data_IF_071215410854
#
_entry.id   IF_071215410854
#
_cell.length_a   1.000
_cell.length_b   1.000
_cell.length_c   1.000
_cell.angle_alpha   90.00
_cell.angle_beta   90.00
_cell.angle_gamma   90.00
#
_symmetry.space_group_name_H-M   'P 1'
#
loop_
_entity.id
_entity.type
_entity.pdbx_description
1 polymer ?
#
# COMPACT_ATOMS: atom_id res chain seq x y z
N UNK A 1 -13.39 3.77 -17.40
CA UNK A 1 -13.21 4.55 -16.47
C UNK A 1 -13.56 6.13 -17.02
N UNK A 2 -14.32 6.15 -17.86
CA UNK A 2 -15.36 7.21 -18.06
C UNK A 2 -15.01 8.30 -18.39
N UNK A 3 -13.26 9.01 -18.20
CA UNK A 3 -13.40 10.30 -18.56
C UNK A 3 -12.68 9.83 -20.10
N UNK A 4 -13.95 11.08 -20.56
CA UNK A 4 -13.24 11.53 -21.96
C UNK A 4 -12.63 13.13 -22.00
N UNK A 5 -12.42 13.78 -21.10
CA UNK A 5 -11.99 14.67 -21.21
C UNK A 5 -12.61 16.07 -21.81
N UNK A 6 -14.07 15.26 -21.73
CA UNK A 6 -15.42 16.37 -22.93
C UNK A 6 -15.74 17.49 -21.30
N UNK A 7 -15.70 16.63 -20.16
CA UNK A 7 -16.51 17.20 -19.28
C UNK A 7 -15.44 17.47 -17.82
N UNK A 8 -15.87 18.31 -16.61
CA UNK A 8 -15.24 18.02 -15.89
C UNK A 8 -15.26 16.69 -14.99
N UNK A 9 -14.05 15.87 -14.50
CA UNK A 9 -14.17 14.66 -14.52
C UNK A 9 -13.96 14.64 -12.53
N UNK A 10 -14.94 14.18 -11.82
CA UNK A 10 -14.94 14.30 -10.58
C UNK A 10 -14.11 13.06 -10.13
N UNK A 11 -12.93 13.08 -10.60
CA UNK A 11 -11.55 12.15 -9.81
C UNK A 11 -10.31 12.52 -10.51
N UNK A 12 -9.02 11.97 -10.16
CA UNK A 12 -7.92 12.15 -10.71
C UNK A 12 -7.56 11.38 -11.59
N UNK A 13 -6.95 11.50 -13.06
CA UNK A 13 -7.02 10.52 -13.82
C UNK A 13 -5.31 10.74 -14.35
N UNK A 14 -4.32 9.93 -13.83
CA UNK A 14 -3.23 10.08 -14.72
C UNK A 14 -3.22 9.22 -16.11
N UNK A 15 -2.65 9.61 -16.98
CA UNK A 15 -2.17 8.74 -18.26
C UNK A 15 -0.62 8.56 -18.82
N UNK A 16 0.52 7.57 -18.10
CA UNK A 16 1.68 7.31 -18.89
C UNK A 16 1.98 6.72 -19.88
N UNK A 17 2.11 7.65 -21.05
CA UNK A 17 2.17 6.86 -22.40
C UNK A 17 3.77 5.67 -22.17
N UNK A 18 3.22 4.80 -22.50
CA UNK A 18 3.98 3.80 -22.28
C UNK A 18 5.92 3.83 -23.81
N UNK A 19 7.38 4.31 -23.36
CA UNK A 19 8.22 4.47 -24.26
C UNK A 19 8.27 3.40 -25.13
N UNK A 20 7.92 3.94 -26.58
CA UNK A 20 8.14 2.90 -27.61
C UNK A 20 10.03 2.68 -28.04
N UNK A 21 10.21 1.80 -28.69
CA UNK A 21 11.60 1.99 -28.86
C UNK A 21 12.35 3.16 -29.67
N UNK A 22 11.53 3.59 -30.78
CA UNK A 22 11.64 5.03 -31.26
C UNK A 22 12.21 5.90 -30.39
N UNK A 23 11.25 6.01 -29.92
CA UNK A 23 10.93 7.37 -28.81
C UNK A 23 12.05 7.04 -27.46
N UNK A 24 12.30 5.84 -27.34
CA UNK A 24 13.71 5.52 -26.66
C UNK A 24 15.02 5.60 -27.02
N UNK A 25 15.16 5.22 -27.98
CA UNK A 25 16.60 5.93 -28.89
C UNK A 25 16.83 7.34 -29.30
N UNK A 26 15.57 8.29 -29.52
CA UNK A 26 15.93 9.87 -29.05
C UNK A 26 15.47 10.52 -28.30
N UNK A 27 15.18 9.87 -26.64
CA UNK A 27 15.34 10.53 -25.40
C UNK A 27 16.46 10.46 -24.58
N UNK A 28 16.68 12.03 -24.57
CA UNK A 28 17.88 12.14 -23.94
C UNK A 28 17.64 11.78 -21.92
N UNK A 29 16.27 11.32 -21.64
CA UNK A 29 15.91 11.08 -20.45
C UNK A 29 16.12 9.77 -20.17
N UNK A 30 15.95 8.80 -20.94
CA UNK A 30 16.27 7.29 -20.86
C UNK A 30 16.07 6.70 -21.84
N UNK A 31 16.90 5.53 -22.24
CA UNK A 31 17.14 4.63 -23.17
C UNK A 31 16.60 3.37 -23.80
N UNK A 32 15.76 3.14 -22.41
CA UNK A 32 15.47 2.04 -22.52
C UNK A 32 13.71 2.25 -22.70
N UNK A 33 12.95 1.66 -23.77
CA UNK A 33 11.29 0.73 -24.22
C UNK A 33 11.00 0.17 -23.05
N UNK A 34 9.49 0.41 -22.79
CA UNK A 34 8.73 -0.09 -22.27
C UNK A 34 7.83 -1.03 -22.66
N UNK A 35 8.09 -2.41 -22.45
CA UNK A 35 6.93 -3.94 -23.28
C UNK A 35 5.94 -3.95 -22.34
N UNK A 36 4.91 -4.38 -22.82
CA UNK A 36 4.01 -5.15 -22.28
C UNK A 36 4.18 -5.67 -20.88
N UNK A 37 5.36 -6.82 -21.41
CA UNK A 37 5.52 -7.76 -20.13
C UNK A 37 6.50 -7.04 -19.29
N UNK A 38 6.75 -6.01 -19.45
CA UNK A 38 8.18 -5.35 -18.73
C UNK A 38 6.99 -4.55 -17.54
N UNK A 39 5.68 -4.16 -17.84
CA UNK A 39 4.44 -3.43 -16.92
C UNK A 39 3.92 -5.07 -16.16
N UNK A 40 3.43 -5.73 -16.89
CA UNK A 40 3.04 -6.88 -16.44
C UNK A 40 3.74 -7.90 -15.25
N UNK A 41 5.23 -7.81 -15.40
CA UNK A 41 6.31 -8.55 -14.35
C UNK A 41 6.23 -7.04 -13.34
N UNK A 42 6.47 -5.88 -13.80
CA UNK A 42 5.94 -4.67 -12.69
C UNK A 42 5.16 -4.84 -11.53
N UNK A 43 3.50 -4.69 -12.14
CA UNK A 43 2.06 -5.39 -11.36
C UNK A 43 2.32 -6.58 -10.99
N UNK A 44 3.03 -7.68 -11.09
CA UNK A 44 3.31 -9.05 -10.67
C UNK A 44 4.34 -8.70 -9.03
N UNK A 45 5.29 -7.95 -9.97
CA UNK A 45 6.63 -7.66 -8.42
C UNK A 45 5.37 -6.87 -7.09
N UNK A 46 4.58 -5.79 -7.61
CA UNK A 46 3.96 -4.91 -6.89
C UNK A 46 2.81 -5.56 -6.08
N UNK A 47 2.11 -6.69 -6.58
CA UNK A 47 1.34 -7.70 -5.73
C UNK A 47 1.25 -8.00 -4.61
N UNK A 48 2.44 -8.62 -4.52
CA UNK A 48 3.22 -9.38 -3.09
C UNK A 48 2.99 -8.20 -1.89
N UNK A 49 3.56 -6.33 -2.48
CA UNK A 49 3.55 -5.41 -1.54
C UNK A 49 2.65 -4.82 -1.82
N UNK A 50 1.59 -4.71 -2.09
CA UNK A 50 0.48 -4.05 -2.56
C UNK A 50 -0.09 -4.04 -0.66
N UNK A 51 -0.53 -5.15 -0.64
CA UNK A 51 -1.26 -5.23 0.77
C UNK A 51 -0.10 -5.05 1.85
N UNK A 52 1.05 -5.34 2.15
CA UNK A 52 1.88 -4.31 3.00
C UNK A 52 2.05 -2.52 3.20
N UNK A 53 1.80 -2.22 1.83
CA UNK A 53 1.97 -0.75 1.84
C UNK A 53 0.51 0.06 2.56
N UNK A 54 -0.76 -0.70 1.78
CA UNK A 54 -2.28 -0.63 2.52
C UNK A 54 -2.01 -0.18 4.42
N UNK A 55 -0.93 -1.21 4.73
CA UNK A 55 -1.22 -1.29 6.01
C UNK A 55 -0.61 0.09 7.06
N UNK A 56 0.29 0.88 6.68
CA UNK A 56 0.87 2.25 6.20
C UNK A 56 -0.01 3.88 5.43
N UNK A 57 -0.91 3.34 4.51
CA UNK A 57 -1.23 4.05 3.94
C UNK A 57 -2.94 4.98 4.86
N UNK A 58 -3.11 5.75 5.12
CA UNK A 58 -3.94 6.25 5.88
C UNK A 58 -5.51 6.74 5.40
N UNK A 59 -5.59 7.16 4.13
CA UNK A 59 -6.77 7.07 2.92
C UNK A 59 -6.93 6.22 2.30
N UNK A 60 -5.61 5.40 1.51
CA UNK A 60 -6.06 4.49 0.60
C UNK A 60 -6.64 3.13 1.38
N UNK A 61 -7.84 2.75 0.81
CA UNK A 61 -8.43 1.36 1.17
C UNK A 61 -7.97 0.22 0.43
N UNK A 62 -8.00 0.34 -0.75
CA UNK A 62 -8.37 -0.19 -2.05
C UNK A 62 -7.12 0.34 -3.28
N UNK A 63 -6.70 -1.31 -3.57
CA UNK A 63 -5.85 -0.93 -5.21
C UNK A 63 -6.38 -2.26 -5.64
N UNK A 64 -6.41 -1.97 -7.00
CA UNK A 64 -7.25 -2.76 -8.03
C UNK A 64 -6.52 -2.22 -9.01
N UNK A 65 -5.68 -4.04 -9.73
CA UNK A 65 -5.04 -3.75 -11.25
C UNK A 65 -5.99 -3.88 -12.55
N UNK A 66 -6.15 -3.53 -13.30
CA UNK A 66 -6.55 -3.95 -14.31
C UNK A 66 -5.85 -4.00 -15.82
N UNK A 67 -6.48 -5.22 -16.68
CA UNK A 67 -5.68 -4.91 -18.02
C UNK A 67 -6.95 -4.64 -19.43
N UNK A 68 -6.85 -3.86 -20.10
CA UNK A 68 -7.76 -3.96 -21.18
C UNK A 68 -7.51 -4.16 -22.43
N UNK A 69 -7.68 -5.62 -23.46
CA UNK A 69 -7.42 -5.75 -24.63
C UNK A 69 -8.08 -4.23 -25.61
N UNK A 70 -7.55 -4.68 -26.60
CA UNK A 70 -7.91 -3.18 -27.80
C UNK A 70 -9.31 -3.64 -28.44
N UNK A 71 -9.57 -4.89 -27.97
CA UNK A 71 -10.67 -5.52 -28.67
C UNK A 71 -11.34 -5.22 -27.95
N UNK A 72 -11.75 -5.63 -26.36
CA UNK A 72 -12.19 -5.45 -25.48
C UNK A 72 -12.97 -4.34 -24.60
N UNK A 73 -14.02 -4.14 -24.46
CA UNK A 73 -14.96 -3.02 -23.99
C UNK A 73 -14.89 -2.85 -22.90
N UNK A 74 -14.71 -3.84 -21.78
CA UNK A 74 -14.61 -3.69 -20.12
C UNK A 74 -13.14 -4.59 -19.82
N UNK A 75 -12.55 -3.79 -19.05
CA UNK A 75 -11.25 -4.23 -18.72
C UNK A 75 -11.45 -5.16 -17.90
N UNK A 76 -10.36 -6.45 -17.68
CA UNK A 76 -9.92 -7.29 -17.38
C UNK A 76 -9.11 -7.16 -15.79
N UNK A 77 -10.27 -7.30 -14.53
CA UNK A 77 -9.33 -7.53 -13.12
C UNK A 77 -7.93 -8.43 -12.95
N UNK A 78 -7.17 -8.01 -12.72
CA UNK A 78 -5.56 -8.76 -12.70
C UNK A 78 -5.60 -9.21 -11.31
N UNK A 79 -5.47 -8.26 -10.39
CA UNK A 79 -5.72 -8.27 -9.11
C UNK A 79 -6.10 -7.49 -7.98
N UNK A 80 -6.78 -7.55 -7.03
CA UNK A 80 -6.93 -6.72 -6.20
C UNK A 80 -6.51 -6.93 -4.64
N UNK A 81 -5.70 -5.33 -4.22
CA UNK A 81 -5.64 -5.38 -2.88
C UNK A 81 -6.82 -4.38 -1.78
N UNK A 82 -6.80 -5.06 -0.71
CA UNK A 82 -7.98 -4.34 0.16
C UNK A 82 -7.68 -4.34 1.37
N UNK A 83 -7.85 -3.24 2.56
CA UNK A 83 -7.84 -3.30 3.54
C UNK A 83 -9.54 -4.72 4.05
N UNK A 84 -9.68 -5.37 4.45
CA UNK A 84 -10.94 -6.07 4.74
C UNK A 84 -11.85 -5.32 5.21
N UNK A 85 -12.81 -4.95 5.31
CA UNK A 85 -14.21 -3.99 5.79
C UNK A 85 -14.43 -4.21 7.21
N UNK A 86 -14.28 -3.38 8.04
CA UNK A 86 -14.43 -2.80 9.25
C UNK A 86 -15.68 -4.26 9.94
N UNK A 87 -15.08 -5.20 10.96
CA UNK A 87 -16.03 -5.04 12.04
C UNK A 87 -16.19 -3.82 12.54
N UNK A 88 -17.26 -3.19 13.21
CA UNK A 88 -17.83 -1.74 13.70
C UNK A 88 -17.02 -1.28 13.36
N UNK A 89 -16.93 -0.69 12.25
CA UNK A 89 -16.63 0.43 11.76
C UNK A 89 -15.45 1.44 12.32
N UNK A 90 -13.94 0.46 13.10
CA UNK A 90 -12.94 0.82 13.46
C UNK A 90 -11.87 0.65 12.68
N UNK A 91 -11.03 1.30 12.02
CA UNK A 91 -9.73 1.79 11.03
C UNK A 91 -9.04 0.53 12.20
N UNK A 92 -8.21 -0.79 11.00
CA UNK A 92 -7.83 -1.86 11.57
C UNK A 92 -6.40 -1.23 11.82
N UNK A 93 -5.80 -0.28 10.98
CA UNK A 93 -4.09 0.61 11.22
C UNK A 93 -4.83 1.77 12.36
N UNK A 94 -5.96 2.21 13.07
CA UNK A 94 -5.83 2.90 14.06
C UNK A 94 -4.62 2.37 15.23
N UNK A 95 -5.18 1.26 16.04
CA UNK A 95 -4.03 0.83 16.56
C UNK A 95 -2.60 0.41 15.98
N UNK A 96 -2.69 0.24 15.04
CA UNK A 96 -0.58 0.19 14.08
C UNK A 96 -0.17 1.47 14.17
N UNK A 97 -1.46 2.73 14.10
CA UNK A 97 -0.55 4.14 13.81
C UNK A 97 -0.84 4.49 15.37
N UNK A 98 -1.29 4.49 16.27
CA UNK A 98 -1.72 4.56 17.72
C UNK A 98 -0.02 4.15 17.95
N UNK A 99 0.51 3.34 17.71
CA UNK A 99 1.55 2.03 18.65
C UNK A 99 2.91 2.69 17.32
N UNK A 100 3.00 3.07 16.19
CA UNK A 100 3.68 4.02 15.90
C UNK A 100 3.92 5.44 16.01
N UNK A 101 2.62 6.39 16.64
CA UNK A 101 2.92 7.42 17.22
C UNK A 101 3.67 7.51 18.36
N UNK A 102 3.15 6.24 19.07
CA UNK A 102 3.47 6.18 20.63
C UNK A 102 5.31 5.59 21.17
N UNK A 103 6.27 5.95 20.14
CA UNK A 103 7.60 5.37 20.87
C UNK A 103 7.99 7.01 20.42
N UNK A 104 7.44 7.80 20.14
CA UNK A 104 8.67 9.16 20.81
C UNK A 104 8.50 9.88 22.17
N UNK A 105 8.40 8.84 23.48
CA UNK A 105 8.66 9.95 24.60
C UNK A 105 10.49 9.99 24.87
N UNK A 106 10.85 10.64 24.21
CA UNK A 106 12.26 11.66 24.55
C UNK A 106 11.95 12.06 25.64
N UNK A 107 12.60 11.78 26.87
CA UNK A 107 12.07 12.35 28.44
C UNK A 107 12.07 13.94 28.34
N UNK A 108 10.90 14.01 29.04
CA UNK A 108 11.51 15.44 29.80
C UNK A 108 9.94 15.28 31.07
N UNK A 109 10.90 14.89 32.10
CA UNK A 109 9.70 15.13 33.56
C UNK A 109 8.63 16.62 33.67
N UNK A 110 7.88 16.43 33.94
CA UNK A 110 7.35 16.98 35.59
C UNK A 110 5.82 16.82 35.51
N UNK A 111 5.44 16.32 36.22
CA UNK A 111 4.09 17.05 37.49
C UNK A 111 2.54 16.50 36.31
N UNK A 112 2.30 15.14 37.12
CA UNK A 112 0.48 14.90 38.29
C UNK A 112 -0.38 15.74 37.10
N UNK A 113 -1.26 14.53 36.48
CA UNK A 113 -2.40 14.32 36.59
C UNK A 113 -3.06 12.88 36.20
N UNK A 114 -3.65 11.89 36.89
CA UNK A 114 -4.17 11.06 37.06
C UNK A 114 -5.10 10.76 35.50
N UNK A 115 -4.86 9.85 35.50
CA UNK A 115 -6.03 8.54 34.61
C UNK A 115 -5.46 7.01 34.11
N UNK A 116 -6.46 6.29 34.88
CA UNK A 116 -6.69 4.58 34.15
C UNK A 116 -5.60 4.01 33.69
N UNK A 117 -5.23 3.23 34.88
CA UNK A 117 -3.89 2.57 33.89
C UNK A 117 -5.32 1.15 33.44
N UNK A 118 -5.33 0.89 31.90
CA UNK A 118 -5.69 -0.12 31.54
C UNK A 118 -4.66 -1.13 31.24
N UNK A 119 -4.29 -2.26 32.03
CA UNK A 119 -3.13 -3.35 32.08
C UNK A 119 -3.26 -3.67 30.59
N UNK A 120 -2.08 -3.14 29.58
CA UNK A 120 -1.90 -4.03 28.65
C UNK A 120 -0.27 -4.68 28.86
N UNK A 121 -0.95 -6.52 28.70
CA UNK A 121 -0.17 -6.88 28.83
C UNK A 121 1.32 -6.90 28.11
N UNK A 122 2.54 -6.31 28.49
CA UNK A 122 3.72 -6.62 27.28
C UNK A 122 4.02 -8.30 27.28
N UNK A 123 3.73 -8.60 25.89
CA UNK A 123 4.28 -9.21 25.82
C UNK A 123 5.63 -9.25 25.17
N UNK A 124 6.99 -9.19 26.45
CA UNK A 124 8.05 -8.80 26.33
C UNK A 124 8.98 -9.65 25.01
N UNK A 125 8.97 -8.87 24.28
CA UNK A 125 10.31 -9.39 23.03
C UNK A 125 11.42 -10.81 22.80
N UNK A 126 11.86 -10.81 24.65
CA UNK A 126 12.36 -11.84 24.91
C UNK A 126 11.58 -13.42 24.92
N UNK A 127 10.33 -13.15 25.13
CA UNK A 127 9.53 -14.57 25.38
C UNK A 127 9.56 -14.66 23.58
N UNK A 128 8.91 -14.18 23.16
CA UNK A 128 9.05 -14.66 21.63
C UNK A 128 10.39 -14.81 20.88
N UNK A 129 11.43 -13.93 21.26
CA UNK A 129 12.86 -14.53 20.28
C UNK A 129 13.21 -15.80 20.85
N UNK A 130 12.88 -15.84 22.38
CA UNK A 130 12.64 -17.43 22.74
C UNK A 130 12.35 -18.68 22.50
N UNK A 131 11.02 -18.22 21.68
CA UNK A 131 9.88 -19.69 21.22
C UNK A 131 10.77 -19.78 19.77
N UNK A 132 10.99 -18.88 19.12
CA UNK A 132 11.51 -19.09 17.76
C UNK A 132 13.00 -19.76 17.79
N UNK A 133 14.34 -19.78 18.95
CA UNK A 133 14.64 -20.77 18.66
C UNK A 133 14.94 -22.35 19.62
N UNK A 134 13.44 -22.39 20.01
CA UNK A 134 12.83 -23.85 20.18
C UNK A 134 12.03 -24.73 19.61
N UNK A 135 11.91 -24.17 18.09
CA UNK A 135 10.98 -24.80 17.12
C UNK A 135 12.43 -25.72 16.51
N UNK A 136 11.96 -27.28 16.29
CA UNK A 136 13.17 -28.15 15.63
C UNK A 136 12.00 -28.22 14.32
N UNK A 137 13.63 -28.51 13.50
CA UNK A 137 13.37 -28.14 11.90
C UNK A 137 12.39 -28.90 11.46
#
# INVERSE_FOLDING_TARGET
FGCDLSKAYDATLFRFPLRTETAAKSSEIKPEAYTVDAVLALFEQFRSRAAQTLLFLKNVRKISVYERDADADEPTLLYEASIPSFQDGKDPRATVLQWVAGDVSLGRDDTSASRATVATSAVKKSAFADKLRAMPE
#
